data_IF_308008090489
#
_entry.id   IF_308008090489
#
_cell.length_a   1.000
_cell.length_b   1.000
_cell.length_c   1.000
_cell.angle_alpha   90.00
_cell.angle_beta   90.00
_cell.angle_gamma   90.00
#
_symmetry.space_group_name_H-M   'P 1'
#
loop_
_entity.id
_entity.type
_entity.pdbx_description
1 polymer ?
#
# COMPACT_ATOMS: atom_id res chain seq x y z
N UNK A 1 16.84 10.59 -19.99
CA UNK A 1 15.81 10.25 -20.40
C UNK A 1 14.66 11.05 -19.53
N UNK A 2 13.51 11.82 -20.15
CA UNK A 2 12.57 12.03 -19.49
C UNK A 2 11.56 11.10 -19.45
N UNK A 3 11.27 10.89 -17.86
CA UNK A 3 10.16 9.76 -17.55
C UNK A 3 8.87 10.53 -17.02
N UNK A 4 7.62 10.25 -17.83
CA UNK A 4 6.25 10.52 -18.04
C UNK A 4 5.40 9.46 -17.63
N UNK A 5 4.16 9.29 -16.34
CA UNK A 5 3.75 8.41 -16.01
C UNK A 5 2.31 9.69 -15.88
N UNK A 6 1.03 8.03 -16.20
CA UNK A 6 -0.02 8.15 -15.68
C UNK A 6 -0.60 7.69 -14.77
N UNK A 7 -0.57 7.97 -13.62
CA UNK A 7 -0.93 7.01 -12.25
C UNK A 7 -2.35 7.89 -11.91
N UNK A 8 -3.40 6.53 -11.37
CA UNK A 8 -4.88 6.81 -10.55
C UNK A 8 -5.61 5.99 -10.32
N UNK A 9 -5.47 5.80 -8.96
CA UNK A 9 -6.56 5.14 -8.06
C UNK A 9 -7.89 5.65 -7.67
N UNK A 10 -8.96 4.49 -7.52
CA UNK A 10 -10.42 5.21 -6.30
C UNK A 10 -10.06 4.74 -5.05
N UNK A 11 -10.35 5.44 -4.18
CA UNK A 11 -10.05 5.08 -2.72
C UNK A 11 -10.41 5.99 -1.95
N UNK A 12 -10.75 7.26 -2.28
CA UNK A 12 -11.34 8.66 -1.20
C UNK A 12 -9.77 8.85 -0.60
N UNK A 13 -10.10 9.12 0.67
CA UNK A 13 -8.87 9.75 1.49
C UNK A 13 -7.67 9.16 1.62
N UNK A 14 -7.46 7.26 1.49
CA UNK A 14 -6.69 6.55 1.25
C UNK A 14 -5.68 6.61 -0.71
N UNK A 15 -6.26 7.19 -1.48
CA UNK A 15 -5.15 7.65 -3.01
C UNK A 15 -4.40 7.96 -2.70
N UNK A 16 -3.97 9.25 -1.88
CA UNK A 16 -2.50 9.62 -1.50
C UNK A 16 -1.49 8.28 -1.03
N UNK A 17 -1.96 7.68 -0.65
CA UNK A 17 -0.86 6.38 0.36
C UNK A 17 -0.63 5.54 -0.45
N UNK A 18 -2.08 4.72 -1.19
CA UNK A 18 -2.05 3.87 -2.16
C UNK A 18 -1.06 4.28 -3.08
N UNK A 19 -1.12 5.84 -3.88
CA UNK A 19 -0.07 5.65 -5.01
C UNK A 19 1.57 5.81 -4.58
N UNK A 20 1.47 6.33 -3.15
CA UNK A 20 2.75 6.73 -2.91
C UNK A 20 3.44 5.17 -2.64
N UNK A 21 2.54 4.40 -2.20
CA UNK A 21 3.52 3.08 -2.12
C UNK A 21 3.74 2.20 -3.65
N UNK A 22 3.05 2.16 -4.63
CA UNK A 22 3.60 1.97 -6.14
C UNK A 22 4.77 2.92 -6.44
N UNK A 23 4.32 4.12 -6.50
CA UNK A 23 5.41 4.57 -6.96
C UNK A 23 6.91 4.71 -6.28
N UNK A 24 7.21 4.46 -4.70
CA UNK A 24 8.11 4.38 -4.07
C UNK A 24 8.37 3.04 -4.67
N UNK A 25 7.61 1.75 -4.73
CA UNK A 25 8.22 0.65 -4.84
C UNK A 25 8.83 0.25 -6.22
N UNK A 26 8.23 0.78 -7.39
CA UNK A 26 8.70 1.08 -8.59
C UNK A 26 9.70 1.66 -8.79
N UNK A 27 10.19 2.87 -8.12
CA UNK A 27 11.27 3.45 -8.16
C UNK A 27 12.15 2.80 -7.56
N UNK A 28 12.27 2.05 -6.38
CA UNK A 28 13.22 1.60 -6.30
C UNK A 28 13.59 -0.14 -6.21
N UNK A 29 13.07 -0.89 -6.68
CA UNK A 29 12.64 -2.22 -7.27
C UNK A 29 13.26 -2.52 -8.65
N UNK A 30 13.69 -3.78 -8.50
CA UNK A 30 13.93 -3.87 -10.25
C UNK A 30 12.84 -4.58 -11.05
N UNK A 31 11.63 -4.50 -10.22
CA UNK A 31 10.29 -4.36 -10.99
C UNK A 31 9.74 -4.24 -11.71
N UNK A 32 8.79 -4.49 -12.62
CA UNK A 32 7.74 -3.84 -13.08
C UNK A 32 6.87 -2.95 -12.14
N UNK A 33 6.04 -1.72 -12.87
CA UNK A 33 5.11 -1.00 -12.45
C UNK A 33 4.07 -2.24 -11.82
N UNK A 34 3.38 -2.81 -13.00
CA UNK A 34 2.16 -4.18 -12.76
C UNK A 34 3.20 -4.90 -11.28
N UNK A 35 3.91 -5.82 -11.04
CA UNK A 35 4.30 -5.94 -9.98
C UNK A 35 4.41 -5.02 -8.97
N UNK A 36 4.32 -3.98 -9.02
CA UNK A 36 4.03 -3.04 -7.86
C UNK A 36 2.67 -2.31 -7.32
N UNK A 37 2.26 -2.52 -8.47
CA UNK A 37 0.77 -2.32 -8.33
C UNK A 37 -0.41 -3.69 -7.58
N UNK A 38 0.05 -4.82 -7.48
CA UNK A 38 0.30 -5.87 -7.27
C UNK A 38 0.33 -6.77 -5.82
N UNK A 39 0.98 -5.79 -5.25
CA UNK A 39 1.97 -5.57 -4.04
C UNK A 39 0.84 -5.48 -2.85
N UNK A 40 0.47 -6.18 -1.78
CA UNK A 40 -0.73 -6.07 -0.77
C UNK A 40 -0.78 -4.86 -0.41
N UNK A 41 -1.44 -4.16 -0.33
CA UNK A 41 -1.35 -2.67 0.34
C UNK A 41 -1.69 -2.22 1.77
N UNK A 42 -1.36 -0.98 2.27
CA UNK A 42 -1.55 -0.55 3.71
C UNK A 42 -2.18 0.73 3.39
N UNK A 43 -2.50 0.91 4.34
CA UNK A 43 -3.10 2.61 4.70
C UNK A 43 -3.16 2.96 6.35
N UNK A 44 -2.95 4.15 6.45
CA UNK A 44 -2.91 4.33 7.78
C UNK A 44 -3.92 5.26 8.20
N UNK A 45 -4.30 4.82 9.34
CA UNK A 45 -5.96 5.74 9.38
C UNK A 45 -5.50 6.11 10.80
N UNK A 46 -4.91 7.25 11.50
CA UNK A 46 -4.92 7.72 12.85
C UNK A 46 -3.66 6.61 13.59
N UNK A 47 -4.29 5.81 14.43
CA UNK A 47 -3.20 5.02 14.93
C UNK A 47 -3.12 3.28 14.88
N UNK A 48 -4.09 3.35 13.88
CA UNK A 48 -4.37 1.98 13.29
C UNK A 48 -3.86 2.34 11.75
N UNK A 49 -2.84 0.72 11.38
CA UNK A 49 -2.76 0.38 9.89
C UNK A 49 -3.59 -0.76 9.53
N UNK A 50 -4.14 0.06 8.30
CA UNK A 50 -5.22 -0.80 7.81
C UNK A 50 -4.55 -1.75 6.85
N UNK A 51 -4.43 -3.19 6.23
CA UNK A 51 -3.63 -3.80 5.37
C UNK A 51 -4.93 -5.16 4.66
N UNK A 52 -4.34 -5.73 3.75
CA UNK A 52 -4.75 -6.55 2.57
C UNK A 52 -4.61 -7.80 3.45
N UNK A 53 -5.53 -9.22 2.88
CA UNK A 53 -5.38 -9.93 3.42
C UNK A 53 -3.33 -11.07 3.01
N UNK A 54 -3.03 -11.07 2.48
CA UNK A 54 -2.02 -10.75 1.22
C UNK A 54 -0.59 -10.48 1.92
N UNK A 55 -0.75 -9.46 3.18
CA UNK A 55 0.33 -9.05 3.94
C UNK A 55 1.20 -9.94 4.49
N UNK A 56 2.33 -9.85 4.71
CA UNK A 56 3.42 -11.13 5.81
C UNK A 56 2.90 -10.79 6.86
N UNK A 57 2.72 -12.06 7.64
CA UNK A 57 3.47 -11.41 8.94
C UNK A 57 4.76 -11.19 9.48
N UNK A 58 5.37 -10.57 8.94
CA UNK A 58 7.03 -10.13 9.07
C UNK A 58 6.68 -8.38 9.04
N UNK A 59 5.76 -7.98 7.84
CA UNK A 59 5.62 -6.86 7.55
C UNK A 59 4.42 -6.23 8.79
N UNK A 60 3.27 -7.32 9.30
CA UNK A 60 2.15 -7.10 10.33
C UNK A 60 2.92 -6.65 11.86
N UNK A 61 4.40 -7.27 11.94
CA UNK A 61 4.82 -7.11 13.24
C UNK A 61 5.60 -6.05 13.01
N UNK A 62 5.87 -5.57 12.27
CA UNK A 62 6.99 -4.06 11.35
C UNK A 62 5.66 -2.96 12.25
N UNK A 63 4.90 -3.19 11.92
CA UNK A 63 3.66 -1.94 12.00
C UNK A 63 3.04 -2.08 13.66
N UNK A 64 3.18 -3.43 14.27
CA UNK A 64 2.96 -3.47 15.52
C UNK A 64 4.13 -2.69 16.52
N UNK A 65 5.54 -2.89 16.03
CA UNK A 65 6.75 -2.44 16.49
C UNK A 65 6.78 -1.15 16.92
N UNK A 66 6.25 -0.38 15.73
CA UNK A 66 6.26 1.10 15.31
C UNK A 66 5.34 1.54 16.38
N UNK A 67 4.36 0.76 17.20
CA UNK A 67 3.40 1.17 17.43
C UNK A 67 1.64 1.72 17.54
N UNK A 68 1.51 0.60 16.07
CA UNK A 68 0.36 0.72 15.58
C UNK A 68 -0.70 0.23 15.83
N UNK A 69 -2.00 0.08 16.14
CA UNK A 69 -2.43 -1.02 16.08
C UNK A 69 -2.82 -1.23 14.19
N UNK A 70 -3.17 -2.70 14.70
CA UNK A 70 -3.20 -3.00 13.15
C UNK A 70 -4.85 -3.78 12.69
N UNK A 71 -5.92 -3.82 11.73
CA UNK A 71 -6.79 -4.36 11.22
C UNK A 71 -6.65 -5.29 9.87
N UNK A 72 -7.11 -6.39 9.72
CA UNK A 72 -7.02 -6.83 8.41
C UNK A 72 -8.04 -6.39 8.11
N UNK A 73 -8.26 -5.54 6.35
CA UNK A 73 -9.90 -5.43 5.66
C UNK A 73 -9.88 -6.59 4.53
N UNK A 74 -10.65 -7.38 5.24
CA UNK A 74 -11.48 -8.40 4.14
C UNK A 74 -12.65 -7.40 3.67
N UNK A 75 -12.21 -7.23 2.08
CA UNK A 75 -13.42 -7.30 1.09
C UNK A 75 -13.96 -5.78 1.02
N UNK A 76 -12.88 -4.78 1.39
CA UNK A 76 -13.20 -3.22 1.28
C UNK A 76 -12.93 -2.64 -0.61
N UNK A 77 -14.01 -2.54 -1.04
CA UNK A 77 -13.97 -2.45 -2.70
C UNK A 77 -13.14 -1.11 -2.74
N UNK A 78 -13.00 -0.13 -1.53
CA UNK A 78 -11.83 0.85 -1.78
C UNK A 78 -10.62 0.25 -1.95
N UNK A 79 -10.15 -0.56 -1.50
CA UNK A 79 -8.82 -1.22 -1.95
C UNK A 79 -8.61 -1.59 -3.35
N UNK A 80 -9.50 -2.17 -4.35
CA UNK A 80 -9.41 -2.97 -4.66
C UNK A 80 -10.83 -3.59 -5.00
#
# INVERSE_FOLDING_TARGET
PNFYMGIGTPGGNKIPTILNEVIVDYLNSDGSLQESINKPRFYNDGGTIFYENAMTDEDINIFKSLGYGVEEKHNDPNFG
#
